data_IF_344763884562
#
_entry.id   IF_344763884562
#
_cell.length_a   1.000
_cell.length_b   1.000
_cell.length_c   1.000
_cell.angle_alpha   90.00
_cell.angle_beta   90.00
_cell.angle_gamma   90.00
#
_symmetry.space_group_name_H-M   'P 1'
#
loop_
_entity.id
_entity.type
_entity.pdbx_description
1 polymer ?
#
# COMPACT_ATOMS: atom_id res chain seq x y z
N UNK A 1 8.46 0.59 -25.40
CA UNK A 1 7.25 0.65 -24.86
C UNK A 1 7.40 0.06 -23.70
N UNK A 2 7.90 -0.86 -22.32
CA UNK A 2 8.07 -1.30 -22.18
C UNK A 2 6.65 -1.65 -21.40
N UNK A 3 6.66 -3.24 -20.63
CA UNK A 3 4.55 -3.30 -20.53
C UNK A 3 4.67 -2.64 -19.27
N UNK A 4 3.72 -2.48 -19.09
CA UNK A 4 3.22 -1.17 -17.80
C UNK A 4 3.74 -2.11 -16.40
N UNK A 5 4.39 -3.07 -16.36
CA UNK A 5 4.24 -4.19 -15.26
C UNK A 5 3.40 -5.35 -15.20
N UNK A 6 3.96 -6.36 -14.60
CA UNK A 6 2.45 -6.79 -14.09
C UNK A 6 1.21 -6.34 -12.95
N UNK A 7 0.23 -6.71 -13.47
CA UNK A 7 -0.73 -6.89 -12.80
C UNK A 7 -1.46 -6.33 -11.44
N UNK A 8 -1.96 -5.59 -10.51
CA UNK A 8 -1.72 -5.87 -8.82
C UNK A 8 -2.51 -7.26 -8.43
N UNK A 9 -2.93 -7.98 -9.33
CA UNK A 9 -3.90 -8.82 -9.18
C UNK A 9 -3.47 -10.18 -9.03
N UNK A 10 -1.81 -9.64 -10.07
CA UNK A 10 -0.74 -11.37 -9.79
C UNK A 10 -0.17 -10.76 -9.14
N UNK A 11 0.24 -9.56 -8.40
CA UNK A 11 1.39 -9.42 -7.13
C UNK A 11 0.49 -9.85 -5.95
N UNK A 12 -0.67 -9.46 -5.28
CA UNK A 12 -1.51 -9.47 -4.09
C UNK A 12 -2.58 -11.01 -4.67
N UNK A 13 -1.31 -11.86 -4.42
CA UNK A 13 -2.28 -13.02 -4.89
C UNK A 13 -2.54 -13.47 -3.25
N UNK A 14 -3.59 -14.42 -2.81
CA UNK A 14 -3.78 -15.19 -1.59
C UNK A 14 -2.70 -15.61 -1.00
N UNK A 15 -2.11 -16.72 -1.96
CA UNK A 15 -1.35 -17.52 -1.61
C UNK A 15 0.28 -16.58 -1.57
N UNK A 16 0.60 -15.55 -2.07
CA UNK A 16 1.74 -14.64 -1.84
C UNK A 16 1.47 -13.74 -0.60
N UNK A 17 0.51 -13.20 0.01
CA UNK A 17 -0.06 -13.02 1.09
C UNK A 17 0.27 -13.98 2.39
N UNK A 18 -0.49 -14.91 1.78
CA UNK A 18 -0.34 -16.32 3.03
C UNK A 18 1.15 -16.84 3.34
N UNK A 19 2.13 -16.87 2.06
CA UNK A 19 3.79 -17.28 1.90
C UNK A 19 4.21 -15.93 2.61
N UNK A 20 4.05 -14.82 2.62
CA UNK A 20 4.51 -13.21 3.22
C UNK A 20 4.38 -13.68 5.06
N UNK A 21 3.60 -14.18 5.53
CA UNK A 21 3.72 -14.19 6.99
C UNK A 21 3.03 -13.01 7.64
N UNK A 22 2.51 -12.19 6.68
CA UNK A 22 2.05 -10.46 6.72
C UNK A 22 0.83 -10.96 7.44
N UNK A 23 -0.06 -12.04 7.63
CA UNK A 23 -1.45 -12.39 8.17
C UNK A 23 -0.79 -13.38 9.65
N UNK A 24 0.59 -13.76 9.83
CA UNK A 24 0.64 -14.29 11.30
C UNK A 24 1.05 -12.88 12.00
N UNK A 25 1.10 -11.89 11.42
CA UNK A 25 1.18 -10.38 12.94
C UNK A 25 -0.22 -10.20 13.17
N UNK A 26 -0.48 -10.31 14.54
CA UNK A 26 -1.47 -10.16 14.96
C UNK A 26 -1.54 -8.26 15.58
N UNK A 27 -0.89 -7.70 14.81
CA UNK A 27 -1.11 -6.25 14.52
C UNK A 27 -1.61 -5.60 13.36
N UNK A 28 -1.29 -6.37 12.18
CA UNK A 28 -1.35 -6.01 10.72
C UNK A 28 -3.01 -6.74 10.67
N UNK A 29 -2.89 -8.60 11.01
CA UNK A 29 -4.48 -9.23 11.17
C UNK A 29 -5.77 -7.90 11.81
N UNK A 30 -5.23 -7.50 13.09
CA UNK A 30 -5.83 -7.11 13.48
C UNK A 30 -6.30 -5.42 12.62
N UNK A 31 -5.58 -4.87 12.24
CA UNK A 31 -6.06 -3.80 11.34
C UNK A 31 -6.96 -4.15 10.42
N UNK A 32 -6.51 -5.10 9.83
CA UNK A 32 -7.24 -5.69 8.05
C UNK A 32 -8.33 -6.28 8.81
N UNK A 33 -8.58 -6.59 9.70
CA UNK A 33 -10.08 -7.15 10.12
C UNK A 33 -10.82 -5.87 11.16
N UNK A 34 -10.44 -4.90 10.94
CA UNK A 34 -10.84 -3.61 11.10
C UNK A 34 -12.08 -3.32 10.22
N UNK A 35 -10.99 -3.39 8.49
CA UNK A 35 -11.72 -2.82 7.31
C UNK A 35 -12.96 -3.67 6.52
N UNK A 36 -13.08 -5.05 7.45
CA UNK A 36 -13.72 -5.86 6.88
C UNK A 36 -15.38 -4.96 7.36
N UNK A 37 -16.54 -5.75 6.86
CA UNK A 37 -17.74 -5.07 7.27
C UNK A 37 -17.82 -5.81 8.53
N UNK A 38 -19.25 -5.21 9.80
CA UNK A 38 -19.01 -5.60 11.22
C UNK A 38 -19.61 -7.22 11.22
N UNK A 39 -19.69 -7.60 10.50
CA UNK A 39 -20.47 -9.04 10.33
C UNK A 39 -19.22 -9.89 9.67
N UNK A 40 -18.45 -9.58 9.57
CA UNK A 40 -17.19 -10.22 8.51
C UNK A 40 -15.68 -9.75 9.49
N UNK A 41 -15.79 -9.28 10.32
CA UNK A 41 -14.56 -9.25 11.12
C UNK A 41 -14.05 -10.48 11.73
N UNK A 42 -13.73 -11.39 11.58
CA UNK A 42 -12.80 -13.00 11.88
C UNK A 42 -11.29 -13.06 9.99
N UNK A 43 -10.33 -13.92 11.19
CA UNK A 43 -9.29 -14.47 10.24
C UNK A 43 -9.96 -15.24 9.17
N UNK A 44 -10.56 -15.86 9.21
CA UNK A 44 -11.28 -16.88 8.13
C UNK A 44 -12.12 -16.37 6.93
N UNK A 45 -12.96 -15.28 7.39
CA UNK A 45 -13.50 -14.21 6.70
C UNK A 45 -12.51 -13.55 5.99
N UNK A 46 -11.55 -12.97 6.21
CA UNK A 46 -10.06 -12.42 6.28
C UNK A 46 -9.48 -13.19 4.58
N UNK A 47 -9.19 -14.21 5.13
CA UNK A 47 -8.86 -15.33 4.03
C UNK A 47 -9.85 -15.44 3.10
N UNK A 48 -11.10 -15.59 2.91
CA UNK A 48 -12.40 -15.98 2.53
C UNK A 48 -11.89 -14.25 1.51
N UNK A 49 -12.35 -13.67 1.65
CA UNK A 49 -12.37 -11.88 1.41
C UNK A 49 -10.97 -12.30 0.27
N UNK A 50 -9.73 -11.92 0.70
CA UNK A 50 -8.79 -12.40 -0.36
C UNK A 50 -8.85 -13.40 -1.44
N UNK A 51 -9.08 -14.64 -0.88
CA UNK A 51 -9.58 -15.41 -2.13
C UNK A 51 -11.17 -15.36 -3.07
N UNK A 52 -11.86 -13.81 -2.68
CA UNK A 52 -12.89 -13.70 -3.09
C UNK A 52 -12.86 -13.39 -4.66
N UNK A 53 -13.44 -13.16 -5.60
CA UNK A 53 -13.25 -12.55 -7.01
C UNK A 53 -13.58 -11.04 -6.82
N UNK A 54 -13.99 -10.69 -6.06
CA UNK A 54 -14.59 -8.87 -5.43
C UNK A 54 -13.57 -8.33 -5.57
N UNK A 55 -12.49 -9.14 -4.57
CA UNK A 55 -11.04 -8.00 -4.62
C UNK A 55 -10.31 -8.40 -5.77
N UNK A 56 -10.12 -9.51 -6.06
CA UNK A 56 -9.53 -9.51 -7.55
C UNK A 56 -10.00 -8.69 -8.75
N UNK A 57 -11.81 -8.40 -9.03
CA UNK A 57 -11.87 -7.40 -9.43
C UNK A 57 -11.37 -6.18 -9.33
N UNK A 58 -11.37 -5.66 -8.09
CA UNK A 58 -11.02 -4.08 -7.33
C UNK A 58 -9.40 -4.18 -7.73
N UNK A 59 -8.80 -4.94 -6.91
CA UNK A 59 -6.94 -4.59 -7.70
C UNK A 59 -7.18 -4.76 -9.46
N UNK A 60 -7.70 -5.34 -9.93
CA UNK A 60 -8.08 -5.00 -11.65
C UNK A 60 -8.42 -3.95 -12.24
N UNK A 61 -9.68 -3.23 -11.21
CA UNK A 61 -10.06 -1.90 -11.76
C UNK A 61 -8.77 -0.50 -11.01
N UNK A 62 -8.47 -1.16 -10.33
CA UNK A 62 -6.88 -0.18 -9.18
C UNK A 62 -6.00 -0.37 -10.23
N UNK A 63 -5.20 -1.22 -10.88
CA UNK A 63 -4.45 -1.98 -11.78
C UNK A 63 -4.32 -0.89 -13.18
N UNK A 64 -6.05 -1.00 -13.56
CA UNK A 64 -6.00 0.41 -14.63
C UNK A 64 -6.40 1.49 -14.74
N UNK A 65 -6.89 1.87 -13.37
CA UNK A 65 -7.01 3.42 -13.26
C UNK A 65 -5.61 3.77 -13.10
N UNK A 66 -4.75 3.12 -12.80
CA UNK A 66 -3.34 3.30 -12.32
C UNK A 66 -2.18 3.50 -13.95
N UNK A 67 -2.94 2.84 -14.61
CA UNK A 67 -2.13 2.33 -15.81
C UNK A 67 -2.82 3.76 -16.69
N UNK A 68 -3.57 4.27 -16.30
CA UNK A 68 -4.16 5.18 -16.92
C UNK A 68 -4.68 4.69 -18.40
N UNK A 69 -5.44 3.55 -18.69
CA UNK A 69 -6.18 3.04 -19.98
C UNK A 69 -7.15 4.14 -20.89
N UNK A 70 -7.41 4.77 -19.68
CA UNK A 70 -8.52 6.38 -19.65
C UNK A 70 -7.67 7.06 -20.40
N UNK A 71 -6.56 7.43 -20.84
CA UNK A 71 -6.23 8.72 -21.90
C UNK A 71 -5.78 9.72 -20.88
N UNK A 72 -5.82 9.88 -19.68
CA UNK A 72 -5.49 10.96 -18.86
C UNK A 72 -4.62 10.58 -17.62
N UNK A 73 -3.18 10.78 -17.57
CA UNK A 73 -2.65 10.94 -16.50
C UNK A 73 -2.61 11.27 -15.28
N UNK A 74 -4.24 12.43 -14.88
CA UNK A 74 -4.35 12.68 -14.10
C UNK A 74 -5.22 12.08 -12.63
N UNK A 75 -5.97 10.78 -13.46
CA UNK A 75 -6.28 9.29 -12.76
C UNK A 75 -5.11 8.98 -11.59
N UNK A 76 -3.63 9.16 -11.94
CA UNK A 76 -2.68 8.03 -10.78
C UNK A 76 -2.79 9.48 -9.96
N UNK A 77 -2.18 10.56 -10.55
CA UNK A 77 -1.92 11.78 -9.44
C UNK A 77 -2.86 12.02 -8.03
N UNK A 78 -4.29 12.00 -8.58
CA UNK A 78 -5.76 11.79 -8.00
C UNK A 78 -5.67 10.67 -7.18
N UNK A 79 -5.39 9.73 -7.40
CA UNK A 79 -5.35 8.47 -6.78
C UNK A 79 -3.60 8.43 -5.91
N UNK A 80 -2.70 9.04 -6.00
CA UNK A 80 -1.70 8.96 -5.17
C UNK A 80 -2.12 10.02 -3.92
N UNK A 81 -2.23 11.01 -4.67
CA UNK A 81 -3.26 12.16 -3.51
C UNK A 81 -4.48 11.50 -2.41
N UNK A 82 -5.30 10.92 -3.02
CA UNK A 82 -6.54 10.34 -1.84
C UNK A 82 -5.66 9.40 -1.30
N UNK A 83 -5.00 8.39 -1.61
CA UNK A 83 -3.96 7.43 -0.28
C UNK A 83 -2.99 8.95 0.58
N UNK A 84 -3.04 9.58 0.59
CA UNK A 84 -1.78 10.41 0.89
C UNK A 84 -0.25 10.61 0.89
N UNK A 85 -0.05 9.93 -0.60
CA UNK A 85 1.00 9.78 -0.85
C UNK A 85 1.92 10.72 -1.41
N UNK A 86 2.77 10.80 -1.97
CA UNK A 86 3.57 12.01 -2.48
C UNK A 86 4.17 11.15 -4.10
N UNK A 87 3.74 12.10 -4.98
CA UNK A 87 3.64 11.57 -6.23
C UNK A 87 5.48 11.55 -6.55
N UNK A 88 6.51 12.36 -6.18
CA UNK A 88 7.55 12.15 -6.82
C UNK A 88 8.62 11.33 -6.33
N UNK A 89 7.79 10.18 -5.12
CA UNK A 89 8.49 8.98 -4.85
C UNK A 89 8.67 7.92 -6.31
N UNK A 90 7.45 8.17 -6.74
CA UNK A 90 7.34 6.83 -8.03
C UNK A 90 7.74 7.84 -9.13
N UNK A 91 7.93 9.35 -9.45
CA UNK A 91 8.23 9.63 -10.90
C UNK A 91 9.17 8.88 -11.31
N UNK A 92 10.37 8.35 -10.47
CA UNK A 92 11.22 7.13 -11.84
C UNK A 92 10.67 6.38 -12.24
N UNK A 93 10.48 5.41 -11.78
CA UNK A 93 9.30 4.33 -12.29
C UNK A 93 7.93 4.48 -13.13
N UNK A 94 7.32 5.80 -12.59
CA UNK A 94 6.37 6.25 -14.29
C UNK A 94 7.38 6.99 -15.21
N UNK A 95 8.23 7.41 -15.22
CA UNK A 95 9.34 7.84 -16.22
C UNK A 95 10.07 6.66 -17.01
N UNK A 96 9.83 5.37 -16.57
CA UNK A 96 10.33 3.91 -16.79
C UNK A 96 8.88 3.61 -17.94
N UNK A 97 8.31 4.60 -17.71
CA UNK A 97 6.90 3.58 -17.97
C UNK A 97 5.89 2.58 -17.48
N UNK A 98 6.15 2.43 -16.37
CA UNK A 98 6.00 1.39 -14.90
C UNK A 98 5.05 2.07 -14.49
N UNK A 99 3.86 2.21 -13.79
CA UNK A 99 2.94 3.01 -13.43
C UNK A 99 2.77 2.44 -11.80
N UNK A 100 2.68 1.01 -12.23
CA UNK A 100 2.50 -0.14 -11.03
C UNK A 100 3.31 -0.58 -9.94
N UNK A 101 4.69 0.31 -10.31
CA UNK A 101 5.76 0.32 -9.68
C UNK A 101 6.16 1.36 -9.28
N UNK A 102 5.86 2.40 -10.10
CA UNK A 102 6.05 3.97 -9.36
C UNK A 102 4.79 4.03 -7.96
N UNK A 103 3.49 3.16 -8.08
CA UNK A 103 2.93 3.17 -7.04
C UNK A 103 3.20 2.44 -6.19
N UNK A 104 3.66 1.92 -6.44
CA UNK A 104 4.43 0.64 -4.93
C UNK A 104 5.47 1.05 -4.35
N UNK A 105 6.11 1.84 -5.29
CA UNK A 105 7.46 3.14 -4.34
C UNK A 105 6.88 4.25 -3.78
N UNK A 106 5.85 4.62 -4.31
CA UNK A 106 5.46 5.60 -3.70
C UNK A 106 5.04 4.84 -2.33
N UNK A 107 4.02 3.83 -1.97
CA UNK A 107 3.80 3.45 -0.76
C UNK A 107 4.97 3.03 0.17
N UNK A 108 6.53 2.28 -0.49
CA UNK A 108 7.29 1.59 0.16
C UNK A 108 7.83 3.19 0.88
N UNK A 109 7.97 3.97 0.17
CA UNK A 109 8.51 5.44 0.75
C UNK A 109 7.84 6.24 1.78
N UNK A 110 6.76 6.30 1.93
CA UNK A 110 5.38 6.71 2.70
C UNK A 110 5.92 5.34 3.97
N UNK A 111 6.03 4.32 4.17
CA UNK A 111 6.44 3.50 5.00
C UNK A 111 7.33 3.92 5.88
N UNK A 112 8.88 4.04 5.05
CA UNK A 112 9.83 4.33 5.60
C UNK A 112 10.21 5.41 6.43
N UNK A 113 9.18 6.80 6.06
CA UNK A 113 8.90 7.82 5.96
C UNK A 113 8.07 7.57 7.73
N UNK A 114 6.87 6.44 7.79
CA UNK A 114 6.55 6.64 8.88
C UNK A 114 7.47 6.28 9.94
N UNK A 115 8.10 5.09 9.63
CA UNK A 115 9.02 3.92 10.87
C UNK A 115 10.51 5.21 11.19
N UNK A 116 10.65 6.10 10.18
CA UNK A 116 11.76 6.95 10.46
C UNK A 116 11.27 8.12 11.17
N UNK A 117 9.85 8.55 11.79
CA UNK A 117 9.32 9.26 12.18
C UNK A 117 8.69 9.08 13.82
N UNK A 118 8.70 7.40 13.87
CA UNK A 118 8.84 6.61 15.28
C UNK A 118 10.38 6.44 15.86
N UNK A 119 10.86 6.74 15.52
CA UNK A 119 12.17 6.52 15.71
C UNK A 119 13.21 7.56 16.77
N UNK A 120 12.28 8.60 16.45
CA UNK A 120 13.07 10.28 17.05
C UNK A 120 12.52 10.80 17.87
N UNK A 121 12.07 9.76 19.42
CA UNK A 121 11.62 10.80 20.12
C UNK A 121 12.35 9.88 21.27
N UNK A 122 13.48 10.49 22.25
CA UNK A 122 13.83 10.06 23.25
C UNK A 122 15.41 10.18 23.95
N UNK A 123 15.79 11.67 23.48
CA UNK A 123 16.86 12.58 24.03
C UNK A 123 17.25 13.69 24.32
N UNK A 124 16.16 14.15 24.73
CA UNK A 124 17.01 15.48 25.72
C UNK A 124 15.78 15.80 26.75
N UNK A 125 15.96 15.19 27.79
CA UNK A 125 15.53 14.87 28.81
C UNK A 125 17.08 15.90 29.90
N UNK A 126 16.51 16.95 30.40
CA UNK A 126 16.94 17.59 31.67
C UNK A 126 18.38 17.23 32.01
N UNK A 127 19.16 18.14 31.84
CA UNK A 127 20.38 17.93 32.87
C UNK A 127 20.65 19.74 33.38
N UNK A 128 20.08 20.33 34.40
CA UNK A 128 20.49 21.46 35.64
C UNK A 128 21.48 22.21 34.80
N UNK A 129 21.14 23.74 35.66
CA UNK A 129 22.50 23.90 36.51
C UNK A 129 21.63 25.23 36.45
N UNK A 130 21.43 25.23 37.84
CA UNK A 130 20.63 26.41 39.01
C UNK A 130 22.26 27.15 39.44
N UNK A 131 22.59 28.14 38.74
CA UNK A 131 23.69 29.01 39.88
C UNK A 131 22.98 30.59 39.72
#
# INVERSE_FOLDING_TARGET
>A
QQPPGPPLSELVTPDAVDESGILDDESIRKRLMELLPEGQRTEESLRENLRSPQVAQTLKSLTAALAGESGGGGEFNSIIANFGLKIEDGAASMASGNPIQAFLDCVLKSVEREETKEGGKDEDGDAKMEE
#
